data_IF_961811542885
#
_entry.id   IF_961811542885
#
_cell.length_a   1.000
_cell.length_b   1.000
_cell.length_c   1.000
_cell.angle_alpha   90.00
_cell.angle_beta   90.00
_cell.angle_gamma   90.00
#
_symmetry.space_group_name_H-M   'P 1'
#
loop_
_entity.id
_entity.type
_entity.pdbx_description
1 polymer ?
#
# COMPACT_ATOMS: atom_id res chain seq x y z
N UNK A 1 25.23 23.24 -40.06
CA UNK A 1 25.49 21.80 -40.33
C UNK A 1 24.33 21.51 -39.22
N UNK A 2 23.94 22.06 -37.34
CA UNK A 2 23.19 21.20 -36.74
C UNK A 2 21.99 22.09 -36.92
N UNK A 3 21.93 23.05 -37.53
CA UNK A 3 20.16 23.41 -37.45
C UNK A 3 19.98 23.00 -38.50
N UNK A 4 20.07 22.48 -39.30
CA UNK A 4 19.42 21.69 -40.81
C UNK A 4 18.82 20.72 -40.28
N UNK A 5 19.37 19.61 -39.35
CA UNK A 5 19.28 18.30 -38.86
C UNK A 5 18.04 18.62 -37.86
N UNK A 6 17.93 19.32 -37.26
CA UNK A 6 16.82 19.68 -36.59
C UNK A 6 15.54 20.15 -37.18
N UNK A 7 15.42 20.51 -38.14
CA UNK A 7 14.66 20.97 -39.29
C UNK A 7 14.07 20.03 -40.57
N UNK A 8 14.67 18.82 -40.49
CA UNK A 8 14.42 17.47 -41.10
C UNK A 8 13.52 16.48 -40.20
N UNK A 9 14.09 16.41 -38.98
CA UNK A 9 13.31 15.90 -37.88
C UNK A 9 12.09 16.44 -37.22
N UNK A 10 11.99 17.84 -37.65
CA UNK A 10 10.48 18.48 -37.52
C UNK A 10 9.28 18.11 -38.87
N UNK A 11 9.92 17.68 -39.88
CA UNK A 11 9.27 17.40 -40.96
C UNK A 11 8.83 16.13 -41.11
N UNK A 12 9.53 15.13 -40.47
CA UNK A 12 8.70 13.68 -40.18
C UNK A 12 8.01 13.55 -39.42
N UNK A 13 7.61 14.15 -38.25
CA UNK A 13 6.62 14.14 -37.33
C UNK A 13 4.69 15.05 -38.52
N UNK A 14 5.39 15.10 -39.52
CA UNK A 14 3.87 15.84 -40.65
C UNK A 14 3.53 15.05 -41.87
N UNK A 15 3.74 14.10 -41.45
CA UNK A 15 3.44 12.99 -42.39
C UNK A 15 1.74 12.20 -42.06
N UNK A 16 1.21 12.61 -43.09
CA UNK A 16 -0.20 12.02 -43.13
C UNK A 16 -0.51 10.85 -42.48
N UNK A 17 0.08 9.91 -42.59
CA UNK A 17 0.28 8.35 -42.53
C UNK A 17 0.43 8.20 -41.07
N UNK A 18 1.74 8.95 -40.30
CA UNK A 18 1.93 9.18 -39.01
C UNK A 18 0.73 9.66 -38.02
N UNK A 19 0.33 10.37 -38.28
CA UNK A 19 -1.35 11.21 -38.05
C UNK A 19 -2.19 10.30 -37.99
N UNK A 20 -2.56 9.31 -39.31
CA UNK A 20 -3.47 8.58 -38.74
C UNK A 20 -3.27 7.33 -38.37
N UNK A 21 -2.31 7.10 -38.25
CA UNK A 21 -1.81 5.61 -37.28
C UNK A 21 -1.78 6.17 -35.60
N UNK A 22 -1.61 7.46 -35.49
CA UNK A 22 -1.90 7.95 -34.10
C UNK A 22 -3.04 8.00 -33.65
N UNK A 23 -3.94 9.11 -33.99
CA UNK A 23 -5.43 8.97 -34.64
C UNK A 23 -5.91 6.94 -34.22
N UNK A 24 -5.76 6.12 -34.88
CA UNK A 24 -6.45 5.11 -34.89
C UNK A 24 -5.76 4.21 -33.90
N UNK A 25 -4.68 4.60 -33.06
CA UNK A 25 -4.36 3.62 -32.16
C UNK A 25 -5.24 4.40 -30.84
N UNK A 26 -5.15 5.99 -30.78
CA UNK A 26 -5.66 6.54 -29.97
C UNK A 26 -7.31 6.08 -29.80
N UNK A 27 -7.69 5.95 -30.97
CA UNK A 27 -9.17 5.77 -31.44
C UNK A 27 -9.48 4.13 -30.55
N UNK A 28 -8.45 3.29 -31.04
CA UNK A 28 -8.67 2.02 -30.60
C UNK A 28 -8.71 1.86 -29.04
N UNK A 29 -7.70 2.04 -28.16
CA UNK A 29 -7.27 2.74 -26.83
C UNK A 29 -8.50 3.34 -26.04
N UNK A 30 -9.31 4.32 -26.77
CA UNK A 30 -10.48 4.73 -26.19
C UNK A 30 -12.11 4.00 -26.68
N UNK A 31 -11.55 2.83 -27.46
CA UNK A 31 -13.10 1.76 -27.44
C UNK A 31 -12.72 1.17 -26.42
N UNK A 32 -11.62 0.47 -26.53
CA UNK A 32 -10.74 -0.92 -25.33
C UNK A 32 -11.40 -0.11 -23.90
N UNK A 33 -11.32 0.86 -23.73
CA UNK A 33 -11.42 1.74 -21.90
C UNK A 33 -12.59 1.87 -22.30
N UNK A 34 -13.59 2.57 -23.48
CA UNK A 34 -15.51 2.46 -23.00
C UNK A 34 -16.05 0.75 -22.34
N UNK A 35 -14.87 -0.15 -23.35
CA UNK A 35 -15.60 -1.37 -23.43
C UNK A 35 -15.36 -1.76 -21.69
N UNK A 36 -14.25 -1.49 -21.09
CA UNK A 36 -13.83 -1.68 -20.31
C UNK A 36 -14.96 -1.02 -19.14
N UNK A 37 -14.89 0.09 -19.32
CA UNK A 37 -16.14 0.86 -18.59
C UNK A 37 -17.35 0.54 -18.94
N UNK A 38 -18.07 -0.38 -19.57
CA UNK A 38 -19.47 -0.79 -19.78
C UNK A 38 -19.24 -1.63 -18.97
N UNK A 39 -18.46 -2.98 -19.19
CA UNK A 39 -18.59 -4.37 -18.63
C UNK A 39 -18.45 -3.91 -16.89
N UNK A 40 -17.65 -2.77 -16.30
CA UNK A 40 -17.30 -2.41 -15.15
C UNK A 40 -18.57 -2.18 -14.01
N UNK A 41 -18.99 -0.98 -15.47
CA UNK A 41 -19.75 0.00 -14.47
C UNK A 41 -21.51 -1.37 -14.60
N UNK A 42 -21.19 -2.09 -14.80
CA UNK A 42 -22.77 -3.10 -15.05
C UNK A 42 -22.90 -3.86 -14.26
N UNK A 43 -21.42 -4.30 -13.61
CA UNK A 43 -21.52 -5.00 -12.49
C UNK A 43 -21.11 -4.12 -10.87
N UNK A 44 -21.90 -2.66 -11.15
CA UNK A 44 -21.03 -2.31 -9.69
C UNK A 44 -22.08 -2.93 -8.24
N UNK A 45 -21.24 -2.10 -7.21
CA UNK A 45 -21.96 -2.46 -6.39
C UNK A 45 -23.14 -1.54 -5.93
N UNK A 46 -24.28 -1.68 -5.72
CA UNK A 46 -25.11 -0.40 -5.03
C UNK A 46 -24.72 0.35 -4.29
N UNK A 47 -24.55 2.31 -4.40
CA UNK A 47 -24.44 2.63 -3.26
C UNK A 47 -24.88 2.49 -1.98
N UNK A 48 -25.98 2.42 -2.20
CA UNK A 48 -26.69 2.51 -0.91
C UNK A 48 -26.61 1.79 -0.05
N UNK A 49 -26.41 -0.02 -0.63
CA UNK A 49 -25.84 -1.33 -0.12
C UNK A 49 -24.34 -1.10 0.54
N UNK A 50 -24.06 -0.63 0.12
CA UNK A 50 -21.88 -0.34 0.54
C UNK A 50 -21.94 0.50 1.32
N UNK A 51 -23.01 1.69 1.69
CA UNK A 51 -23.02 2.53 2.56
C UNK A 51 -24.00 1.85 3.68
N UNK A 52 -24.99 1.81 3.48
CA UNK A 52 -25.91 0.45 4.79
C UNK A 52 -25.00 -0.59 5.89
N UNK A 53 -24.47 -0.91 4.65
CA UNK A 53 -23.29 -2.33 4.82
C UNK A 53 -22.26 -1.79 5.78
N UNK A 54 -21.37 -0.82 5.20
CA UNK A 54 -20.61 0.61 6.29
C UNK A 54 -21.24 0.89 7.61
N UNK A 55 -21.86 1.54 7.64
CA UNK A 55 -22.84 1.89 8.92
C UNK A 55 -23.46 0.84 9.71
N UNK A 56 -23.61 -0.53 9.55
CA UNK A 56 -24.32 -1.48 10.09
C UNK A 56 -23.17 -2.37 10.88
N UNK A 57 -22.31 -2.22 10.01
CA UNK A 57 -20.71 -3.11 10.10
C UNK A 57 -19.90 -2.27 11.31
N UNK A 58 -19.53 -0.89 11.04
CA UNK A 58 -19.41 0.20 12.30
C UNK A 58 -19.76 0.25 13.08
N UNK A 59 -21.44 0.13 13.19
CA UNK A 59 -22.06 -0.07 14.91
C UNK A 59 -21.93 -0.84 15.42
N UNK A 60 -21.83 -2.36 14.88
CA UNK A 60 -21.38 -3.91 15.38
C UNK A 60 -19.63 -3.78 15.64
N UNK A 61 -18.65 -2.97 14.84
CA UNK A 61 -17.39 -2.69 16.12
C UNK A 61 -17.66 -1.63 16.90
N UNK A 62 -18.14 -0.60 16.64
CA UNK A 62 -18.29 0.29 17.89
C UNK A 62 -18.74 -0.08 19.15
N UNK A 63 -19.87 -1.20 19.14
CA UNK A 63 -20.05 -1.85 20.32
C UNK A 63 -19.23 -3.14 20.90
N UNK A 64 -18.79 -4.14 20.18
CA UNK A 64 -17.93 -4.80 20.40
C UNK A 64 -16.30 -4.78 20.76
N UNK A 65 -15.97 -3.81 20.01
CA UNK A 65 -14.45 -3.40 19.91
C UNK A 65 -14.27 -2.86 22.03
N UNK A 66 -14.94 -2.03 22.76
CA UNK A 66 -14.80 -1.59 24.04
C UNK A 66 -15.04 -2.64 24.96
N UNK A 67 -15.62 -4.11 24.28
CA UNK A 67 -15.48 -5.49 25.04
C UNK A 67 -14.36 -5.81 25.41
N UNK A 68 -13.74 -5.60 24.05
CA UNK A 68 -12.54 -6.31 24.23
C UNK A 68 -11.32 -5.66 24.82
N UNK A 69 -11.56 -4.27 24.51
CA UNK A 69 -10.67 -3.08 24.83
C UNK A 69 -11.20 -2.34 25.58
N UNK A 70 -11.26 -2.17 27.35
CA UNK A 70 -12.13 -1.56 27.50
C UNK A 70 -11.59 0.15 27.84
N UNK A 71 -10.28 0.09 27.82
CA UNK A 71 -9.28 1.44 27.64
C UNK A 71 -10.57 1.89 26.36
N UNK A 72 -10.89 2.02 25.41
CA UNK A 72 -11.04 2.41 23.88
C UNK A 72 -12.33 2.16 24.11
N UNK A 73 -12.98 3.67 24.84
CA UNK A 73 -14.68 4.04 24.84
C UNK A 73 -15.65 3.72 23.01
N UNK A 74 -16.45 3.62 23.20
CA UNK A 74 -17.12 3.33 22.21
C UNK A 74 -17.26 4.86 20.83
N UNK A 75 -17.29 5.87 21.78
CA UNK A 75 -17.33 7.47 20.86
C UNK A 75 -15.57 7.62 20.68
N UNK A 76 -15.08 7.12 20.64
CA UNK A 76 -13.41 7.15 20.12
C UNK A 76 -13.50 6.09 18.83
N UNK A 77 -14.11 5.03 19.01
CA UNK A 77 -13.95 4.09 18.22
C UNK A 77 -14.87 4.36 16.79
N UNK A 78 -16.37 5.43 16.89
CA UNK A 78 -17.05 5.79 16.03
C UNK A 78 -16.57 6.83 15.59
N UNK A 79 -15.20 7.39 16.18
CA UNK A 79 -14.60 8.91 15.86
C UNK A 79 -13.38 8.45 14.53
N UNK A 80 -13.30 7.10 15.07
CA UNK A 80 -12.15 6.45 14.04
C UNK A 80 -13.03 6.15 12.74
N UNK A 81 -14.33 5.58 12.74
CA UNK A 81 -15.24 5.13 11.78
C UNK A 81 -15.14 6.44 10.57
N UNK A 82 -15.73 7.51 11.65
CA UNK A 82 -16.24 8.64 10.62
C UNK A 82 -14.74 9.51 10.01
N UNK A 83 -13.44 9.21 10.63
CA UNK A 83 -12.13 9.77 9.93
C UNK A 83 -11.73 8.53 8.93
N UNK A 84 -11.87 7.54 8.94
CA UNK A 84 -11.36 6.24 8.07
C UNK A 84 -11.73 6.31 6.45
N UNK A 85 -12.57 6.50 6.14
CA UNK A 85 -12.82 6.71 4.60
C UNK A 85 -11.90 7.78 4.08
N UNK A 86 -11.88 8.94 5.04
CA UNK A 86 -11.22 10.16 4.23
C UNK A 86 -9.33 9.26 3.53
N UNK A 87 -8.95 8.89 5.41
CA UNK A 87 -7.76 8.23 5.34
C UNK A 87 -7.76 6.98 4.21
N UNK A 88 -8.75 5.80 4.17
CA UNK A 88 -8.55 4.99 3.20
C UNK A 88 -8.79 5.81 1.84
N UNK A 89 -9.46 6.78 1.60
CA UNK A 89 -9.08 7.36 0.13
C UNK A 89 -7.86 7.71 -0.21
N UNK A 90 -7.23 8.46 0.68
CA UNK A 90 -6.26 8.86 0.86
C UNK A 90 -4.80 7.60 0.35
N UNK A 91 -4.88 6.50 1.00
CA UNK A 91 -3.89 5.43 1.32
C UNK A 91 -4.46 5.07 -0.24
N UNK A 92 -5.63 4.52 -0.70
CA UNK A 92 -6.21 3.74 -2.46
C UNK A 92 -5.39 4.67 -3.08
N UNK A 93 -5.49 5.99 -3.05
CA UNK A 93 -4.98 6.88 -4.58
C UNK A 93 -3.36 6.81 -4.34
N UNK A 94 -3.26 6.51 -3.38
CA UNK A 94 -1.29 6.41 -3.05
C UNK A 94 -1.17 5.20 -3.87
N UNK A 95 -1.47 4.16 -3.38
CA UNK A 95 -1.51 2.65 -3.69
C UNK A 95 -1.84 3.08 -5.38
N UNK A 96 -2.75 3.21 -5.85
CA UNK A 96 -3.27 3.16 -6.98
C UNK A 96 -1.97 3.59 -7.74
N UNK A 97 -1.22 4.63 -7.46
CA UNK A 97 -0.06 5.23 -8.18
C UNK A 97 0.96 5.27 -7.92
N UNK A 98 1.44 4.15 -6.93
CA UNK A 98 3.29 3.67 -6.28
C UNK A 98 2.83 2.32 -6.39
N UNK A 99 1.71 1.50 -6.39
CA UNK A 99 1.73 -0.04 -6.25
C UNK A 99 1.79 -0.76 -4.85
N UNK A 100 1.49 1.06 -3.80
CA UNK A 100 2.14 0.67 -2.26
C UNK A 100 1.54 0.74 -1.13
N UNK A 101 0.98 0.19 -0.63
CA UNK A 101 -0.20 0.47 0.36
C UNK A 101 0.34 1.15 2.02
N UNK A 102 -0.13 1.70 2.09
CA UNK A 102 1.02 2.92 3.91
C UNK A 102 -0.01 2.49 4.65
N UNK A 103 -0.45 1.24 4.78
CA UNK A 103 -1.39 1.18 6.02
C UNK A 103 -0.73 1.56 7.52
N UNK A 104 0.22 1.01 7.49
CA UNK A 104 0.71 1.32 8.89
C UNK A 104 1.20 2.51 8.99
N UNK A 105 1.52 3.44 8.13
CA UNK A 105 1.86 4.81 8.53
C UNK A 105 0.29 5.59 8.77
N UNK A 106 -0.98 5.11 8.10
CA UNK A 106 -2.39 5.50 8.24
C UNK A 106 -2.57 4.93 10.03
N UNK A 107 -2.27 3.88 10.07
CA UNK A 107 -2.61 2.99 11.24
C UNK A 107 -2.22 3.54 12.58
N UNK A 108 -0.72 4.12 12.36
CA UNK A 108 0.03 5.07 13.27
C UNK A 108 -0.48 6.48 13.58
N UNK A 109 -1.44 7.33 12.87
CA UNK A 109 -1.90 8.42 13.05
C UNK A 109 -3.37 7.85 14.14
N UNK A 110 -3.88 7.14 13.49
CA UNK A 110 -4.86 6.23 14.90
C UNK A 110 -4.02 5.87 16.32
N UNK A 111 -3.22 5.61 16.19
CA UNK A 111 -2.39 5.70 17.26
C UNK A 111 -2.21 6.73 18.11
N UNK A 112 -1.28 7.70 17.34
CA UNK A 112 -0.91 8.73 18.50
C UNK A 112 -1.90 9.54 18.92
N UNK A 113 -3.61 9.79 18.26
CA UNK A 113 -4.16 10.29 18.66
C UNK A 113 -5.37 10.27 19.46
N UNK A 114 -5.60 8.34 19.46
CA UNK A 114 -6.24 7.83 20.08
C UNK A 114 -5.32 7.63 21.44
N UNK A 115 -3.95 7.29 21.50
CA UNK A 115 -3.09 7.00 22.86
C UNK A 115 -3.21 8.11 23.66
N UNK A 116 -2.70 9.27 22.84
CA UNK A 116 -2.96 11.15 23.35
C UNK A 116 -4.40 10.93 23.95
N UNK A 117 -4.97 11.15 23.28
CA UNK A 117 -6.56 11.48 24.25
C UNK A 117 -6.68 10.39 25.29
N UNK A 118 -6.29 9.45 25.50
CA UNK A 118 -7.16 8.46 26.20
C UNK A 118 -5.82 8.63 27.60
N UNK A 119 -4.56 9.03 27.10
CA UNK A 119 -3.22 8.97 28.30
C UNK A 119 -2.71 8.18 28.92
N UNK A 120 -3.01 8.07 30.05
CA UNK A 120 -1.69 7.19 30.91
C UNK A 120 -2.75 6.17 31.34
N UNK A 121 -3.92 6.22 31.24
CA UNK A 121 -4.97 5.42 31.70
C UNK A 121 -5.61 4.52 30.76
N UNK A 122 -4.41 3.90 30.51
CA UNK A 122 -4.86 2.46 29.06
C UNK A 122 -4.80 3.00 27.77
N UNK A 123 -3.62 4.24 27.52
CA UNK A 123 -3.87 4.75 26.10
C UNK A 123 -3.05 3.97 25.49
N UNK A 124 -2.14 3.27 26.11
CA UNK A 124 -1.51 2.04 25.50
C UNK A 124 -2.11 1.06 24.30
N UNK A 125 -3.02 0.73 25.18
CA UNK A 125 -3.70 -0.19 24.98
C UNK A 125 -4.92 -0.05 23.83
N UNK A 126 -5.66 1.14 24.59
CA UNK A 126 -6.46 2.06 23.21
C UNK A 126 -5.88 2.26 22.05
N UNK A 127 -4.87 2.87 22.06
CA UNK A 127 -4.04 3.53 20.84
C UNK A 127 -3.78 2.43 19.70
N UNK A 128 -3.01 1.21 20.06
CA UNK A 128 -3.07 0.04 19.38
C UNK A 128 -4.03 -0.53 18.84
N UNK A 129 -5.68 -0.94 19.95
CA UNK A 129 -6.45 -1.06 19.06
C UNK A 129 -7.25 -0.31 18.21
N UNK A 130 -7.61 1.02 18.06
CA UNK A 130 -7.53 2.55 17.24
C UNK A 130 -6.75 1.87 16.03
N UNK A 131 -5.30 1.85 16.44
CA UNK A 131 -4.28 1.51 15.29
C UNK A 131 -4.89 0.43 14.01
N UNK A 132 -5.13 -0.65 15.06
CA UNK A 132 -5.61 -2.02 14.56
C UNK A 132 -6.45 -1.88 13.50
N UNK A 133 -7.88 -1.11 14.09
CA UNK A 133 -9.32 -0.77 13.13
C UNK A 133 -8.58 0.54 12.15
N UNK A 134 -8.28 1.06 12.44
CA UNK A 134 -7.72 1.70 11.48
C UNK A 134 -6.37 1.42 9.70
N UNK A 135 -5.96 0.50 10.44
CA UNK A 135 -4.98 -0.38 9.66
C UNK A 135 -5.82 -1.38 8.67
N UNK A 136 -6.90 -2.41 9.47
CA UNK A 136 -7.94 -2.80 8.90
C UNK A 136 -8.62 -2.43 7.65
N UNK A 137 -9.18 -1.15 8.14
CA UNK A 137 -9.98 -0.27 7.36
C UNK A 137 -9.33 0.42 5.93
N UNK A 138 -8.25 0.86 6.02
CA UNK A 138 -7.05 1.60 5.37
C UNK A 138 -6.76 0.50 4.06
N UNK A 139 -5.64 -0.36 5.04
CA UNK A 139 -5.84 -1.81 4.21
C UNK A 139 -6.67 -2.15 3.14
N UNK A 140 -8.06 -2.80 3.75
CA UNK A 140 -9.03 -3.33 2.74
C UNK A 140 -9.09 -2.52 1.64
N UNK A 141 -9.64 -1.09 1.96
CA UNK A 141 -9.86 -0.45 0.30
C UNK A 141 -8.83 -0.24 -0.34
N UNK A 142 -7.30 -0.28 0.23
CA UNK A 142 -6.66 -0.19 -0.92
C UNK A 142 -6.51 -1.52 -1.82
N UNK A 143 -6.33 -2.19 -0.96
CA UNK A 143 -6.19 -3.73 -1.96
C UNK A 143 -7.90 -4.16 -2.65
N UNK A 144 -8.57 -3.90 -2.11
CA UNK A 144 -9.98 -3.94 -2.93
C UNK A 144 -9.64 -2.88 -4.42
N UNK A 145 -9.45 -1.81 -3.63
CA UNK A 145 -9.35 -0.88 -4.92
C UNK A 145 -8.19 -1.47 -6.01
N UNK A 146 -7.05 -2.13 -5.42
CA UNK A 146 -6.09 -3.03 -6.75
C UNK A 146 -7.11 -4.32 -7.55
N UNK A 147 -7.69 -4.57 -6.61
CA UNK A 147 -8.59 -6.04 -7.07
C UNK A 147 -9.62 -5.32 -8.29
N UNK A 148 -10.12 -3.87 -7.90
CA UNK A 148 -11.24 -3.81 -8.62
C UNK A 148 -10.50 -3.10 -10.18
N UNK A 149 -9.14 -2.68 -10.14
CA UNK A 149 -7.91 -2.31 -11.40
C UNK A 149 -7.93 -3.41 -11.87
N UNK A 150 -7.32 -4.47 -11.08
CA UNK A 150 -7.36 -5.77 -11.89
C UNK A 150 -8.29 -6.37 -12.82
N UNK A 151 -9.40 -6.19 -11.97
CA UNK A 151 -10.98 -6.41 -12.94
C UNK A 151 -11.58 -5.60 -13.87
N UNK A 152 -11.03 -4.36 -13.70
CA UNK A 152 -11.44 -3.37 -15.07
C UNK A 152 -10.39 -3.50 -16.00
N UNK A 153 -9.19 -4.04 -15.91
CA UNK A 153 -7.93 -4.35 -17.19
C UNK A 153 -8.23 -5.60 -17.55
N UNK A 154 -9.01 -6.73 -16.61
CA UNK A 154 -8.75 -8.03 -16.94
C UNK A 154 -10.69 -8.65 -17.44
N UNK A 155 -11.51 -7.68 -17.51
CA UNK A 155 -12.74 -7.79 -18.22
C UNK A 155 -13.88 -8.16 -17.35
N UNK A 156 -13.47 -8.47 -15.85
CA UNK A 156 -13.55 -9.73 -14.96
C UNK A 156 -14.69 -8.52 -14.17
N UNK A 157 -15.69 -9.14 -13.44
CA UNK A 157 -17.07 -8.94 -12.79
C UNK A 157 -16.47 -8.45 -10.90
N UNK A 158 -16.78 -7.04 -11.07
CA UNK A 158 -16.28 -6.47 -9.45
C UNK A 158 -17.12 -6.97 -8.48
N UNK A 159 -18.70 -7.01 -8.80
CA UNK A 159 -19.07 -8.03 -8.12
C UNK A 159 -18.55 -9.41 -8.01
N UNK A 160 -18.01 -9.69 -8.57
CA UNK A 160 -17.47 -11.28 -7.92
C UNK A 160 -16.30 -11.04 -7.24
N UNK A 161 -15.42 -9.90 -7.35
CA UNK A 161 -14.16 -9.87 -6.84
C UNK A 161 -14.39 -9.24 -5.54
N UNK A 162 -15.35 -8.93 -5.25
CA UNK A 162 -15.96 -8.19 -4.33
C UNK A 162 -16.64 -8.81 -3.07
N UNK A 163 -17.11 -10.21 -3.31
CA UNK A 163 -17.35 -11.39 -3.16
C UNK A 163 -16.85 -12.72 -2.43
N UNK A 164 -15.31 -12.41 -3.05
CA UNK A 164 -13.93 -13.56 -3.27
C UNK A 164 -13.40 -12.85 -2.45
N UNK A 165 -13.61 -11.59 -2.00
CA UNK A 165 -12.89 -10.77 -0.77
C UNK A 165 -13.30 -10.94 0.47
N UNK A 166 -15.01 -11.08 0.57
CA UNK A 166 -15.76 -10.93 1.55
C UNK A 166 -15.41 -12.43 1.84
N UNK A 167 -15.88 -13.60 1.32
CA UNK A 167 -15.34 -14.93 1.76
C UNK A 167 -13.65 -15.03 2.19
N UNK A 168 -13.19 -14.46 1.12
CA UNK A 168 -11.14 -14.68 1.92
C UNK A 168 -10.84 -13.83 3.26
N UNK A 169 -12.52 -12.33 3.52
CA UNK A 169 -11.85 -12.11 5.01
C UNK A 169 -12.97 -13.06 6.08
N UNK A 170 -13.71 -13.56 5.59
CA UNK A 170 -14.44 -14.47 6.65
C UNK A 170 -13.80 -15.94 6.75
N UNK A 171 -13.21 -16.27 6.02
CA UNK A 171 -11.78 -17.44 6.02
C UNK A 171 -10.55 -16.83 6.83
N UNK A 172 -10.50 -15.79 6.70
CA UNK A 172 -9.02 -15.30 7.62
C UNK A 172 -9.29 -14.87 9.14
N UNK A 173 -10.55 -14.50 9.27
CA UNK A 173 -11.32 -14.21 10.26
C UNK A 173 -10.88 -15.56 11.38
N UNK A 174 -11.18 -16.72 10.57
CA UNK A 174 -11.22 -18.39 11.49
C UNK A 174 -9.43 -18.15 11.31
N UNK A 175 -8.89 -18.78 10.24
CA UNK A 175 -7.32 -19.20 9.93
C UNK A 175 -6.48 -18.46 10.67
N UNK A 176 -6.74 -17.29 10.78
CA UNK A 176 -5.71 -16.32 11.33
C UNK A 176 -5.45 -16.20 13.27
N UNK A 177 -5.94 -16.20 13.77
CA UNK A 177 -6.59 -16.34 14.67
C UNK A 177 -5.93 -17.94 15.20
N UNK A 178 -6.39 -18.83 14.53
CA UNK A 178 -6.59 -20.04 14.75
C UNK A 178 -4.54 -20.10 14.93
N UNK A 179 -4.23 -19.89 13.51
CA UNK A 179 -2.39 -20.28 13.38
C UNK A 179 -2.16 -19.48 14.38
N UNK A 180 -2.04 -18.04 15.07
CA UNK A 180 -1.59 -17.36 15.48
C UNK A 180 -1.76 -17.85 17.06
N UNK A 181 -2.76 -19.21 17.60
CA UNK A 181 -3.23 -19.64 18.80
C UNK A 181 -2.19 -20.56 18.87
N UNK A 182 -1.91 -21.35 17.66
CA UNK A 182 -0.85 -22.47 17.51
C UNK A 182 0.44 -22.34 17.95
N UNK A 183 0.62 -20.96 17.61
CA UNK A 183 2.34 -20.62 17.78
C UNK A 183 2.39 -20.08 18.73
N UNK A 184 1.03 -19.36 19.74
CA UNK A 184 1.69 -19.01 21.07
C UNK A 184 1.52 -20.18 21.72
N UNK A 185 0.70 -21.09 21.33
CA UNK A 185 0.52 -22.37 22.67
C UNK A 185 1.68 -22.91 22.37
N UNK A 186 2.41 -23.16 21.33
CA UNK A 186 3.70 -24.49 21.10
C UNK A 186 5.05 -23.03 21.41
N UNK A 187 5.42 -22.13 21.40
CA UNK A 187 6.43 -21.43 20.94
C UNK A 187 6.23 -20.68 22.19
N UNK A 188 7.30 -19.88 22.70
CA UNK A 188 7.06 -19.05 23.82
C UNK A 188 7.67 -17.27 22.28
N UNK A 189 6.37 -16.62 22.31
CA UNK A 189 6.50 -15.57 20.88
C UNK A 189 6.87 -14.69 21.55
N UNK A 190 7.63 -13.34 20.86
CA UNK A 190 7.88 -12.64 21.95
C UNK A 190 8.90 -12.77 22.77
N UNK A 191 9.65 -13.72 23.02
CA UNK A 191 11.23 -14.19 23.70
C UNK A 191 12.47 -13.14 22.92
N UNK A 192 12.79 -12.34 23.66
CA UNK A 192 14.58 -11.76 22.92
C UNK A 192 14.96 -12.54 22.58
N UNK A 193 15.16 -13.60 22.98
CA UNK A 193 16.33 -15.23 22.40
C UNK A 193 15.81 -16.09 22.11
N UNK A 194 14.37 -16.23 22.00
CA UNK A 194 13.68 -16.77 21.08
C UNK A 194 13.52 -17.30 19.11
N UNK A 195 13.14 -18.54 18.63
CA UNK A 195 13.23 -18.18 17.35
C UNK A 195 12.43 -17.44 16.86
N UNK A 196 10.83 -17.14 17.58
CA UNK A 196 9.71 -16.52 17.03
C UNK A 196 9.84 -14.74 17.61
N UNK A 197 10.46 -13.92 17.63
CA UNK A 197 10.73 -12.82 18.07
C UNK A 197 9.66 -12.05 17.75
N UNK A 198 9.11 -10.96 18.56
CA UNK A 198 8.08 -10.12 18.00
C UNK A 198 8.73 -9.01 17.85
N UNK A 199 9.34 -8.16 17.01
CA UNK A 199 9.87 -6.77 17.23
C UNK A 199 8.74 -6.55 16.51
N UNK A 200 7.88 -6.09 15.42
CA UNK A 200 6.79 -5.36 15.35
C UNK A 200 5.93 -4.55 16.37
N UNK A 201 5.61 -5.89 17.44
CA UNK A 201 5.11 -5.71 18.84
C UNK A 201 5.71 -4.53 19.87
N UNK A 202 6.86 -4.83 19.83
CA UNK A 202 7.83 -3.52 20.46
C UNK A 202 8.00 -2.43 19.86
N UNK A 203 7.57 -2.26 18.69
CA UNK A 203 7.97 -0.99 17.65
C UNK A 203 6.47 -0.42 17.67
N UNK A 204 5.27 -1.28 17.70
CA UNK A 204 4.08 -0.67 17.85
C UNK A 204 3.71 0.22 19.69
N UNK A 205 4.41 -1.13 20.33
CA UNK A 205 3.90 -0.51 21.67
C UNK A 205 5.29 0.79 22.06
N UNK A 206 6.19 0.74 21.63
CA UNK A 206 6.79 2.21 21.84
C UNK A 206 6.12 3.73 20.85
N UNK A 207 5.59 3.26 20.10
CA UNK A 207 4.76 4.13 19.27
C UNK A 207 3.90 4.76 20.21
N UNK A 208 2.82 3.42 20.81
CA UNK A 208 1.67 4.04 21.37
C UNK A 208 2.35 4.43 22.68
N UNK A 209 3.58 4.08 23.08
CA UNK A 209 3.98 4.96 24.38
C UNK A 209 4.24 5.97 24.53
N UNK A 210 4.91 6.37 23.33
CA UNK A 210 5.05 8.03 22.21
C UNK A 210 4.10 8.82 22.53
N UNK A 211 3.03 8.36 21.83
CA UNK A 211 1.60 8.41 21.80
C UNK A 211 0.83 8.80 22.92
N UNK A 212 1.07 8.46 24.14
CA UNK A 212 0.85 8.97 25.45
C UNK A 212 1.72 10.16 25.86
N UNK A 213 2.82 9.96 25.90
CA UNK A 213 3.77 11.05 26.34
C UNK A 213 3.68 12.50 25.74
N UNK A 214 3.76 12.06 24.48
CA UNK A 214 3.29 13.32 23.81
C UNK A 214 4.81 13.51 22.97
N UNK A 215 4.81 14.94 22.62
CA UNK A 215 5.88 15.86 21.77
C UNK A 215 7.32 15.76 22.16
N UNK A 216 6.56 15.81 23.85
CA UNK A 216 7.79 15.97 24.88
C UNK A 216 9.41 15.21 24.16
N UNK A 217 8.34 13.81 24.39
CA UNK A 217 9.41 12.40 23.77
C UNK A 217 10.22 12.18 22.60
N UNK A 218 9.64 13.10 21.71
CA UNK A 218 10.39 13.14 20.01
C UNK A 218 11.90 13.57 20.44
N UNK A 219 12.56 12.70 20.00
CA UNK A 219 14.39 13.59 19.41
C UNK A 219 14.67 14.98 18.80
N UNK A 220 15.03 15.45 19.74
CA UNK A 220 15.95 16.89 19.24
C UNK A 220 15.06 17.05 17.84
N UNK A 221 14.78 18.12 17.01
CA UNK A 221 14.42 18.39 15.91
C UNK A 221 13.77 17.57 14.58
N UNK A 222 12.72 16.59 15.70
CA UNK A 222 12.24 15.34 14.65
C UNK A 222 11.03 16.36 14.47
N UNK A 223 10.17 17.12 15.04
CA UNK A 223 8.91 17.47 14.58
C UNK A 223 9.83 18.76 13.30
N UNK A 224 10.55 19.30 13.69
CA UNK A 224 10.94 20.56 12.58
C UNK A 224 11.13 20.06 11.32
N UNK A 225 12.07 18.56 11.45
CA UNK A 225 12.21 17.87 10.43
C UNK A 225 10.78 17.04 9.46
N UNK A 226 9.58 16.59 10.37
CA UNK A 226 8.71 16.17 10.08
C UNK A 226 8.10 17.62 8.97
N UNK A 227 7.71 19.07 10.13
CA UNK A 227 7.21 19.83 9.12
C UNK A 227 8.01 20.16 7.98
N UNK A 228 9.66 20.36 7.97
CA UNK A 228 10.32 20.28 6.91
C UNK A 228 9.63 19.86 5.51
N UNK A 229 9.11 18.55 5.70
CA UNK A 229 9.38 17.86 4.63
C UNK A 229 7.85 18.01 4.44
N UNK A 230 7.37 17.77 5.22
CA UNK A 230 5.67 18.24 5.14
C UNK A 230 5.03 19.59 4.16
N UNK A 231 6.25 20.71 4.34
CA UNK A 231 5.73 21.94 3.70
C UNK A 231 6.56 21.28 2.42
N UNK A 232 8.05 20.76 2.15
CA UNK A 232 8.76 20.40 0.93
C UNK A 232 7.73 19.62 -0.21
N UNK A 233 6.84 18.80 0.41
CA UNK A 233 5.82 17.77 -0.75
C UNK A 233 5.14 18.39 -0.43
N UNK A 234 4.27 19.60 0.01
CA UNK A 234 3.26 20.55 -0.64
C UNK A 234 3.90 21.50 -1.41
N UNK A 235 4.54 22.31 -1.09
CA UNK A 235 5.06 22.86 -2.41
C UNK A 235 5.93 22.21 -3.68
N UNK A 236 6.06 20.98 -3.93
CA UNK A 236 6.63 19.66 -5.00
C UNK A 236 5.18 19.17 -5.53
N UNK A 237 4.22 19.30 -4.90
CA UNK A 237 2.79 18.61 -5.74
C UNK A 237 1.93 20.12 -5.92
N UNK A 238 2.37 20.84 -5.52
CA UNK A 238 1.82 22.17 -6.34
C UNK A 238 2.57 22.94 -6.89
N UNK A 239 3.82 22.54 -7.37
CA UNK A 239 4.84 23.30 -8.83
C UNK A 239 4.48 22.15 -9.50
N UNK A 240 4.13 20.55 -9.19
CA UNK A 240 3.63 19.82 -10.20
C UNK A 240 2.52 19.77 -10.91
N UNK A 241 1.58 20.55 -10.17
CA UNK A 241 0.39 20.96 -10.42
C UNK A 241 0.10 22.08 -11.75
N UNK A 242 0.45 22.98 -11.16
CA UNK A 242 0.74 24.45 -11.71
C UNK A 242 1.83 24.27 -13.28
N UNK A 243 2.64 23.57 -13.11
CA UNK A 243 3.55 23.80 -13.99
C UNK A 243 3.23 22.78 -15.63
N UNK A 244 3.26 23.25 -16.71
CA UNK A 244 3.17 22.88 -17.77
C UNK A 244 4.04 21.15 -17.93
N UNK A 245 2.94 20.44 -18.60
CA UNK A 245 2.80 18.62 -18.48
C UNK A 245 4.42 18.04 -19.51
N UNK A 246 5.09 19.05 -20.04
CA UNK A 246 5.94 18.77 -20.33
C UNK A 246 7.37 19.15 -19.21
N UNK A 247 7.20 20.23 -18.18
CA UNK A 247 8.13 20.19 -17.30
C UNK A 247 7.80 19.74 -16.11
N UNK A 248 6.45 19.27 -15.75
CA UNK A 248 5.54 18.58 -14.58
C UNK A 248 6.38 17.10 -14.63
N UNK A 249 6.64 16.26 -15.40
CA UNK A 249 6.85 15.04 -15.88
C UNK A 249 8.73 14.76 -14.84
N UNK A 250 9.36 16.01 -14.99
CA UNK A 250 10.36 16.00 -14.33
C UNK A 250 10.19 16.29 -12.91
N UNK A 251 9.13 16.35 -11.89
CA UNK A 251 9.11 16.71 -10.61
C UNK A 251 8.59 15.40 -10.04
N UNK A 252 9.35 15.30 -8.91
CA UNK A 252 9.19 14.20 -8.26
C UNK A 252 8.12 13.84 -7.68
N UNK A 253 7.57 12.92 -7.65
CA UNK A 253 6.13 12.42 -6.89
C UNK A 253 6.61 12.08 -5.46
N UNK A 254 6.43 13.17 -4.52
CA UNK A 254 6.60 12.75 -2.96
C UNK A 254 6.38 11.82 -2.16
N UNK A 255 5.10 11.24 -2.57
CA UNK A 255 4.32 9.63 -2.36
C UNK A 255 5.31 8.31 -2.71
N UNK A 256 5.40 8.48 -3.93
CA UNK A 256 6.74 7.48 -4.60
C UNK A 256 8.39 7.98 -3.92
N UNK A 257 8.94 8.94 -3.73
CA UNK A 257 9.93 9.33 -2.72
C UNK A 257 9.77 8.95 -1.81
N UNK A 258 9.16 9.26 -1.12
CA UNK A 258 8.63 8.75 0.55
C UNK A 258 8.71 7.26 0.66
N UNK A 259 8.60 5.72 -0.29
CA UNK A 259 8.52 4.72 -0.21
C UNK A 259 9.88 4.05 0.35
N UNK A 260 11.00 4.33 -0.48
CA UNK A 260 12.64 4.07 0.23
C UNK A 260 12.68 4.89 1.82
N UNK A 261 12.45 5.67 1.72
CA UNK A 261 12.87 6.17 3.34
C UNK A 261 11.95 5.11 4.39
N UNK A 262 10.63 4.48 3.77
CA UNK A 262 9.75 3.95 4.97
C UNK A 262 10.25 2.42 5.42
N UNK A 263 10.94 1.48 3.77
CA UNK A 263 11.05 0.47 3.85
C UNK A 263 12.73 0.15 4.27
N UNK A 264 13.67 0.93 3.48
CA UNK A 264 15.06 0.89 3.20
C UNK A 264 15.56 1.52 2.18
N UNK A 265 16.66 2.02 1.94
CA UNK A 265 17.65 2.38 0.71
C UNK A 265 17.89 0.93 -0.14
N UNK A 266 17.31 -0.52 0.31
CA UNK A 266 17.68 -1.53 -0.87
C UNK A 266 16.28 -1.74 -1.73
N UNK A 267 15.48 -1.52 -1.30
CA UNK A 267 14.40 -1.18 -1.68
C UNK A 267 14.46 -0.01 -3.35
N UNK A 268 15.28 0.91 -3.10
CA UNK A 268 15.25 1.70 -4.11
C UNK A 268 16.11 1.23 -5.43
N UNK A 269 17.04 0.26 -4.80
CA UNK A 269 17.97 -0.17 -5.53
C UNK A 269 17.68 -1.33 -6.91
N UNK A 270 16.73 -2.43 -5.78
CA UNK A 270 15.89 -3.00 -6.13
C UNK A 270 14.74 -2.67 -7.35
N UNK A 271 14.28 -1.30 -7.19
CA UNK A 271 13.59 -1.03 -8.37
C UNK A 271 14.11 -0.57 -9.15
N UNK A 272 15.19 0.66 -9.13
CA UNK A 272 16.21 0.48 -10.27
C UNK A 272 16.72 -0.63 -11.28
N UNK A 273 16.98 -1.32 -10.56
CA UNK A 273 17.62 -2.65 -11.35
C UNK A 273 16.38 -3.38 -12.30
N UNK A 274 15.38 -3.53 -11.57
CA UNK A 274 13.93 -3.69 -12.41
C UNK A 274 13.10 -2.67 -13.63
N UNK A 275 13.64 -1.75 -12.97
CA UNK A 275 13.25 -0.80 -14.42
C UNK A 275 14.53 -0.33 -15.02
N UNK A 276 16.01 -0.62 -15.23
CA UNK A 276 16.56 -0.90 -16.04
C UNK A 276 16.80 -2.37 -16.77
N UNK A 277 16.14 -3.60 -16.45
CA UNK A 277 15.64 -4.66 -17.41
C UNK A 277 14.77 -4.47 -18.19
N UNK A 278 13.71 -3.96 -17.36
CA UNK A 278 12.56 -3.74 -18.20
C UNK A 278 12.81 -2.86 -19.40
N UNK A 279 13.76 -1.27 -19.08
CA UNK A 279 13.76 -0.82 -20.27
C UNK A 279 14.95 -1.34 -21.56
N UNK A 280 15.93 -2.29 -20.95
CA UNK A 280 16.34 -3.05 -21.99
C UNK A 280 15.59 -4.09 -22.66
N UNK A 281 14.64 -4.69 -21.82
CA UNK A 281 13.28 -5.25 -22.73
C UNK A 281 12.85 -4.96 -23.54
N UNK A 282 12.09 -3.50 -22.99
CA UNK A 282 11.30 -2.21 -24.01
C UNK A 282 12.28 -1.82 -25.45
N UNK A 283 13.56 -1.95 -25.28
CA UNK A 283 14.36 -1.30 -26.47
C UNK A 283 14.72 -2.65 -27.36
N UNK A 284 14.75 -3.85 -26.90
CA UNK A 284 14.17 -5.00 -27.72
C UNK A 284 13.29 -5.48 -28.64
N UNK A 285 12.05 -5.72 -27.37
CA UNK A 285 10.86 -5.99 -27.85
C UNK A 285 9.84 -5.33 -27.23
N UNK A 286 9.34 -4.05 -27.78
CA UNK A 286 8.01 -3.16 -27.26
C UNK A 286 7.08 -4.33 -26.95
N UNK A 287 6.69 -4.87 -27.53
CA UNK A 287 5.37 -5.71 -27.75
C UNK A 287 5.41 -6.86 -26.65
N UNK A 288 6.06 -7.27 -26.68
CA UNK A 288 6.65 -8.48 -25.74
C UNK A 288 6.35 -8.13 -24.06
N UNK A 289 7.37 -6.69 -24.17
CA UNK A 289 7.24 -6.71 -23.01
C UNK A 289 6.16 -5.92 -22.03
N UNK A 290 6.01 -5.32 -23.46
CA UNK A 290 4.05 -4.65 -22.32
C UNK A 290 3.34 -5.93 -22.09
N UNK A 291 2.93 -6.61 -23.09
CA UNK A 291 2.75 -8.11 -22.63
C UNK A 291 2.40 -8.67 -21.15
N UNK A 292 4.04 -9.32 -21.29
CA UNK A 292 4.84 -10.28 -20.07
C UNK A 292 5.66 -9.14 -19.37
N UNK A 293 5.93 -7.97 -19.28
CA UNK A 293 6.95 -7.53 -17.90
C UNK A 293 5.73 -7.45 -16.83
N UNK A 294 4.84 -7.63 -16.61
CA UNK A 294 3.80 -7.49 -15.38
C UNK A 294 4.03 -9.21 -14.57
N UNK A 295 3.73 -10.53 -15.53
CA UNK A 295 3.85 -11.73 -15.58
C UNK A 295 5.23 -11.68 -15.24
N UNK A 296 6.34 -11.63 -15.53
CA UNK A 296 7.85 -11.75 -15.14
C UNK A 296 7.78 -11.16 -14.01
N UNK A 297 7.00 -9.88 -14.05
CA UNK A 297 7.60 -9.07 -12.21
C UNK A 297 6.75 -10.13 -11.29
N UNK A 298 6.01 -10.33 -11.34
CA UNK A 298 5.04 -11.19 -10.80
C UNK A 298 5.72 -12.56 -10.38
N UNK A 299 6.30 -12.99 -10.97
CA UNK A 299 6.90 -14.22 -10.89
C UNK A 299 7.98 -14.49 -10.66
N UNK A 300 8.92 -13.28 -10.39
CA UNK A 300 10.04 -13.11 -9.54
C UNK A 300 9.72 -12.33 -8.06
N UNK A 301 8.76 -11.58 -7.69
CA UNK A 301 8.22 -11.40 -6.56
C UNK A 301 7.87 -12.95 -5.97
N UNK A 302 6.94 -13.61 -6.83
CA UNK A 302 6.23 -15.19 -5.72
C UNK A 302 7.50 -15.72 -5.60
N UNK A 303 8.77 -16.00 -6.59
CA UNK A 303 9.92 -17.03 -6.40
C UNK A 303 10.14 -16.76 -5.19
N UNK A 304 10.69 -15.06 -4.63
CA UNK A 304 11.18 -14.80 -3.44
C UNK A 304 10.34 -15.89 -2.17
N UNK A 305 8.95 -15.44 -2.18
CA UNK A 305 7.82 -16.08 -1.26
C UNK A 305 8.16 -17.46 -1.15
N UNK A 306 8.19 -18.42 -2.41
CA UNK A 306 8.77 -19.88 -2.60
C UNK A 306 9.91 -19.89 -1.78
N UNK A 307 10.91 -19.24 -1.98
CA UNK A 307 11.92 -19.87 -1.37
C UNK A 307 12.23 -19.65 -0.08
N UNK A 308 11.33 -18.86 0.85
CA UNK A 308 11.00 -18.81 2.25
C UNK A 308 10.75 -20.48 2.28
N UNK A 309 10.04 -21.23 1.80
CA UNK A 309 9.23 -22.80 1.97
C UNK A 309 10.49 -23.38 2.30
N UNK A 310 11.48 -23.85 1.25
CA UNK A 310 12.84 -24.43 1.70
C UNK A 310 13.44 -23.90 2.49
N UNK A 311 13.81 -22.42 2.81
CA UNK A 311 14.60 -22.13 4.19
C UNK A 311 14.13 -22.33 5.56
N UNK A 312 12.54 -22.40 5.28
CA UNK A 312 12.13 -22.72 6.90
C UNK A 312 12.33 -23.87 7.00
N UNK A 313 12.06 -25.04 6.09
CA UNK A 313 12.07 -26.23 6.23
C UNK A 313 13.92 -26.95 6.34
N UNK A 314 15.17 -25.70 5.48
CA UNK A 314 16.16 -26.24 6.25
C UNK A 314 16.84 -25.52 7.68
N UNK A 315 15.75 -24.59 7.99
CA UNK A 315 15.85 -23.84 9.12
C UNK A 315 15.41 -25.46 10.27
N UNK A 316 14.12 -25.71 10.02
CA UNK A 316 13.42 -27.07 10.77
C UNK A 316 14.61 -28.35 10.89
N UNK A 317 15.34 -28.23 9.43
CA UNK A 317 16.28 -29.73 10.11
C UNK A 317 17.64 -29.05 10.67
N UNK A 318 17.86 -28.38 10.72
CA UNK A 318 18.94 -27.75 12.14
C UNK A 318 20.02 -27.97 10.86
N UNK A 319 19.92 -27.60 9.72
CA UNK A 319 21.09 -27.26 8.22
C UNK A 319 21.93 -25.84 8.34
N UNK A 320 22.62 -25.64 8.91
CA UNK A 320 22.95 -24.01 8.81
C UNK A 320 23.35 -23.76 7.58
N UNK A 321 22.91 -22.76 7.52
CA UNK A 321 22.80 -21.93 5.88
C UNK A 321 24.29 -21.23 6.02
N UNK A 322 25.29 -21.36 5.00
CA UNK A 322 26.08 -20.19 5.03
C UNK A 322 25.90 -18.79 4.84
N UNK A 323 24.58 -18.64 4.20
CA UNK A 323 24.09 -17.31 4.19
C UNK A 323 23.71 -16.86 5.12
N UNK A 324 23.21 -17.63 6.39
CA UNK A 324 22.53 -16.97 7.71
C UNK A 324 22.47 -15.53 8.18
N UNK A 325 23.82 -14.94 7.79
CA UNK A 325 24.34 -13.69 8.43
C UNK A 325 23.62 -12.48 7.82
N UNK A 326 22.65 -12.68 6.55
CA UNK A 326 21.87 -11.30 5.60
C UNK A 326 20.84 -11.03 6.18
N UNK A 327 19.95 -11.62 7.06
CA UNK A 327 18.89 -11.32 7.67
C UNK A 327 19.11 -10.40 8.65
N UNK A 328 19.88 -10.57 9.42
CA UNK A 328 20.12 -9.14 10.99
C UNK A 328 20.50 -8.35 10.83
N UNK A 329 20.78 -7.62 9.17
CA UNK A 329 20.52 -6.20 8.38
C UNK A 329 19.59 -5.95 7.49
N UNK A 330 18.56 -5.99 7.60
CA UNK A 330 17.72 -5.61 7.00
C UNK A 330 16.45 -5.65 7.94
#
# INVERSE_FOLDING_TARGET
>A
MVKEMCNKSTKEDNLPIVKDVLDSETSMMLLEQRKRDEVFLKDRIPSWLAASGYVGLAAISTATIPILFPPLKWYLVLCSYVIAPALAFCNSYGTGLTDWNLTSTYGNIGLFIIASLVGTDGGVVAGLAACGVMMSIVSTAADLMQDFKTGYLTLSSAKSMFVSQLVGTAMGCVIAPLTFWLFWTAFDVGAPDGPYKAPYAVIYREMAILGVEGFSELPKHCLAMCCSFFVAALVLNLLRDVTPKKISQFIPIPMAMAVPFFIGAYFAFDMFIGTIILFIWERINRKESGDFSGAVASGLICGDGIWAIPSAMLSILRIDHPFACTSDLL
#
